data_IF_273746745782
#
_entry.id   IF_273746745782
#
_cell.length_a   1.000
_cell.length_b   1.000
_cell.length_c   1.000
_cell.angle_alpha   90.00
_cell.angle_beta   90.00
_cell.angle_gamma   90.00
#
_symmetry.space_group_name_H-M   'P 1'
#
loop_
_entity.id
_entity.type
_entity.pdbx_description
1 polymer ?
#
# COMPACT_ATOMS: atom_id res chain seq x y z
N UNK A 31 -3.72 6.02 16.70
CA UNK A 31 -4.87 6.10 17.58
C UNK A 31 -6.06 6.74 16.86
N UNK A 32 -5.77 7.45 15.78
CA UNK A 32 -6.78 8.11 14.96
C UNK A 32 -6.97 7.31 13.68
N UNK A 33 -8.23 7.10 13.30
CA UNK A 33 -8.55 6.44 12.04
C UNK A 33 -8.46 7.37 10.83
N UNK A 34 -7.92 8.57 11.01
CA UNK A 34 -7.63 9.45 9.87
C UNK A 34 -6.40 8.93 9.15
N UNK A 35 -6.52 8.73 7.84
CA UNK A 35 -5.46 8.15 7.03
C UNK A 35 -4.76 9.23 6.20
N UNK A 36 -3.44 9.13 6.11
CA UNK A 36 -2.63 10.01 5.30
C UNK A 36 -1.87 9.16 4.29
N UNK A 37 -1.83 9.62 3.03
CA UNK A 37 -1.22 8.88 1.94
C UNK A 37 -0.11 9.73 1.32
N UNK A 38 1.12 9.26 1.41
CA UNK A 38 2.28 9.94 0.85
C UNK A 38 2.95 9.00 -0.14
N UNK A 39 3.11 9.45 -1.38
CA UNK A 39 3.86 8.71 -2.38
C UNK A 39 5.35 8.98 -2.23
N UNK A 40 6.15 7.97 -2.52
CA UNK A 40 7.60 8.13 -2.62
C UNK A 40 8.00 7.70 -4.03
N UNK A 41 8.37 8.67 -4.85
CA UNK A 41 8.68 8.43 -6.26
C UNK A 41 10.18 8.57 -6.50
N UNK A 42 10.67 7.79 -7.46
CA UNK A 42 12.07 7.85 -7.84
C UNK A 42 12.46 6.73 -8.80
N UNK A 43 13.58 6.91 -9.51
CA UNK A 43 14.10 5.86 -10.37
C UNK A 43 14.50 4.65 -9.53
N UNK A 44 14.47 3.47 -10.16
CA UNK A 44 14.84 2.26 -9.46
C UNK A 44 16.32 2.29 -9.08
N UNK A 45 16.61 1.94 -7.83
CA UNK A 45 17.96 1.90 -7.34
C UNK A 45 18.45 3.14 -6.63
N UNK A 46 17.58 4.13 -6.41
CA UNK A 46 18.00 5.35 -5.73
C UNK A 46 17.90 5.24 -4.21
N UNK A 47 17.17 4.25 -3.69
CA UNK A 47 17.08 4.07 -2.26
C UNK A 47 15.72 4.39 -1.68
N UNK A 48 14.67 4.19 -2.48
CA UNK A 48 13.32 4.38 -1.96
C UNK A 48 13.01 3.38 -0.86
N UNK A 49 13.37 2.11 -1.06
CA UNK A 49 13.09 1.08 -0.05
C UNK A 49 13.94 1.29 1.19
N UNK A 50 15.19 1.73 1.01
CA UNK A 50 16.06 1.97 2.16
C UNK A 50 15.60 3.18 2.96
N UNK A 51 15.01 4.17 2.29
CA UNK A 51 14.56 5.38 2.96
C UNK A 51 13.27 5.14 3.74
N UNK A 52 12.31 4.45 3.12
CA UNK A 52 11.04 4.13 3.78
C UNK A 52 11.30 3.31 5.04
N UNK A 53 12.18 2.30 4.96
CA UNK A 53 12.53 1.51 6.14
C UNK A 53 13.12 2.39 7.22
N UNK A 54 13.93 3.39 6.83
CA UNK A 54 14.48 4.33 7.79
C UNK A 54 13.42 5.24 8.38
N UNK A 55 12.38 5.59 7.61
CA UNK A 55 11.38 6.53 8.11
C UNK A 55 10.40 5.88 9.08
N UNK A 56 10.30 4.55 9.08
CA UNK A 56 9.33 3.85 9.90
C UNK A 56 9.98 3.07 11.03
N UNK A 57 10.93 2.19 10.71
CA UNK A 57 11.53 1.32 11.72
C UNK A 57 12.75 1.94 12.40
N UNK A 58 13.18 3.13 11.97
CA UNK A 58 14.31 3.84 12.59
C UNK A 58 15.57 2.97 12.63
N UNK A 59 15.80 2.22 11.57
CA UNK A 59 17.01 1.40 11.45
C UNK A 59 17.44 1.43 9.99
N UNK A 60 18.30 0.50 9.61
CA UNK A 60 18.83 0.44 8.25
C UNK A 60 18.37 -0.86 7.60
N UNK A 61 17.98 -0.77 6.34
CA UNK A 61 17.58 -1.94 5.56
C UNK A 61 18.84 -2.72 5.17
N UNK A 62 18.99 -3.92 5.70
CA UNK A 62 20.13 -4.77 5.39
C UNK A 62 20.13 -5.26 3.95
N UNK A 67 11.99 -4.60 -5.59
CA UNK A 67 10.62 -4.11 -5.48
C UNK A 67 9.79 -4.43 -6.71
N UNK A 68 8.70 -5.16 -6.52
CA UNK A 68 7.74 -5.46 -7.57
C UNK A 68 6.40 -4.88 -7.17
N UNK A 69 5.84 -4.04 -8.05
CA UNK A 69 4.54 -3.44 -7.79
C UNK A 69 4.63 -2.28 -6.80
N UNK A 70 3.56 -2.12 -6.02
CA UNK A 70 3.45 -1.06 -5.03
C UNK A 70 3.54 -1.64 -3.63
N UNK A 71 4.43 -1.06 -2.82
CA UNK A 71 4.64 -1.49 -1.44
C UNK A 71 4.27 -0.36 -0.50
N UNK A 72 3.78 -0.73 0.70
CA UNK A 72 3.32 0.25 1.68
C UNK A 72 3.93 -0.08 3.04
N UNK A 73 4.58 0.90 3.64
CA UNK A 73 4.96 0.87 5.05
C UNK A 73 4.24 2.03 5.74
N UNK A 74 4.15 1.95 7.05
CA UNK A 74 3.35 2.90 7.82
C UNK A 74 4.25 3.63 8.82
N UNK A 75 4.19 4.96 8.78
CA UNK A 75 4.92 5.81 9.70
C UNK A 75 3.96 6.32 10.78
N UNK A 76 4.24 5.99 12.03
CA UNK A 76 3.43 6.43 13.15
C UNK A 76 3.94 7.82 13.53
N UNK A 77 3.21 8.84 13.10
CA UNK A 77 3.62 10.23 13.30
C UNK A 77 2.73 10.88 14.36
N UNK A 78 3.35 11.50 15.35
CA UNK A 78 2.64 12.23 16.39
C UNK A 78 2.46 13.67 15.93
N UNK A 79 1.27 13.99 15.42
CA UNK A 79 0.97 15.34 15.00
C UNK A 79 0.96 16.27 16.21
N UNK A 80 1.69 17.37 16.11
CA UNK A 80 1.83 18.33 17.21
C UNK A 80 2.35 17.63 18.47
N UNK A 81 3.54 17.08 18.35
CA UNK A 81 4.12 16.28 19.43
C UNK A 81 4.52 17.15 20.61
N UNK A 82 4.05 16.78 21.80
CA UNK A 82 4.33 17.52 23.00
C UNK A 82 3.32 18.57 23.38
N UNK A 83 2.29 18.78 22.57
CA UNK A 83 1.27 19.79 22.78
C UNK A 83 -0.04 19.17 23.25
N UNK A 84 -1.00 19.98 23.73
CA UNK A 84 -2.32 19.45 24.07
C UNK A 84 -3.17 19.06 22.88
N UNK A 85 -2.67 19.24 21.64
CA UNK A 85 -3.39 18.84 20.44
C UNK A 85 -2.76 17.63 19.80
N UNK A 86 -1.92 16.91 20.54
CA UNK A 86 -1.22 15.75 19.99
C UNK A 86 -2.22 14.71 19.52
N UNK A 87 -1.99 14.19 18.32
CA UNK A 87 -2.89 13.24 17.68
C UNK A 87 -2.03 12.29 16.86
N UNK A 88 -2.29 10.99 17.01
CA UNK A 88 -1.47 9.96 16.37
C UNK A 88 -2.04 9.65 15.00
N UNK A 89 -1.25 9.84 13.96
CA UNK A 89 -1.64 9.52 12.60
C UNK A 89 -0.82 8.34 12.10
N UNK A 90 -1.44 7.54 11.24
CA UNK A 90 -0.76 6.46 10.54
C UNK A 90 -0.52 6.92 9.11
N UNK A 91 0.73 7.24 8.80
CA UNK A 91 1.10 7.84 7.52
C UNK A 91 1.57 6.72 6.60
N UNK A 92 0.79 6.45 5.55
CA UNK A 92 1.15 5.42 4.59
C UNK A 92 2.16 5.97 3.58
N UNK A 93 3.28 5.27 3.45
CA UNK A 93 4.30 5.60 2.47
C UNK A 93 4.20 4.61 1.33
N UNK A 94 3.76 5.07 0.16
CA UNK A 94 3.52 4.23 -1.00
C UNK A 94 4.74 4.28 -1.91
N UNK A 95 5.45 3.16 -2.01
CA UNK A 95 6.64 3.06 -2.87
C UNK A 95 6.16 2.48 -4.20
N UNK A 96 5.91 3.36 -5.16
CA UNK A 96 5.50 2.94 -6.50
C UNK A 96 6.75 2.67 -7.33
N UNK A 97 6.71 1.58 -8.10
CA UNK A 97 7.81 1.23 -8.96
C UNK A 97 7.62 1.72 -10.38
N UNK A 98 8.47 1.23 -11.27
CA UNK A 98 8.35 1.49 -12.68
C UNK A 98 9.46 2.41 -13.19
N UNK A 99 9.23 2.94 -14.39
CA UNK A 99 10.17 3.84 -15.03
C UNK A 99 9.39 4.93 -15.76
N UNK A 100 10.02 6.10 -15.89
CA UNK A 100 9.40 7.21 -16.60
C UNK A 100 9.61 7.13 -18.11
N UNK A 101 10.34 6.12 -18.57
CA UNK A 101 10.53 5.89 -19.99
C UNK A 101 9.62 4.84 -20.56
N UNK A 102 8.82 4.18 -19.71
CA UNK A 102 7.92 3.14 -20.17
C UNK A 102 6.82 3.74 -21.05
N UNK A 103 6.06 2.86 -21.69
CA UNK A 103 4.98 3.29 -22.57
C UNK A 103 3.82 3.84 -21.74
N UNK A 104 3.03 4.70 -22.38
CA UNK A 104 1.88 5.31 -21.72
C UNK A 104 0.79 4.30 -21.40
N UNK A 105 0.93 3.04 -21.82
CA UNK A 105 0.05 1.95 -21.40
C UNK A 105 0.49 1.32 -20.10
N UNK A 106 1.64 1.72 -19.55
CA UNK A 106 2.09 1.31 -18.22
C UNK A 106 1.89 2.47 -17.25
N UNK A 107 1.97 3.70 -17.77
CA UNK A 107 1.69 4.86 -16.94
C UNK A 107 0.21 5.00 -16.64
N UNK A 108 -0.65 4.44 -17.49
CA UNK A 108 -2.09 4.47 -17.21
C UNK A 108 -2.49 3.45 -16.15
N UNK A 109 -1.78 2.33 -16.07
CA UNK A 109 -2.02 1.36 -15.00
C UNK A 109 -1.46 1.86 -13.68
N UNK A 110 -0.35 2.59 -13.72
CA UNK A 110 0.29 3.15 -12.55
C UNK A 110 -0.42 4.40 -12.04
N UNK A 111 -1.40 4.92 -12.77
CA UNK A 111 -2.08 6.13 -12.35
C UNK A 111 -3.20 5.84 -11.35
N UNK A 112 -3.60 4.59 -11.18
CA UNK A 112 -4.60 4.27 -10.18
C UNK A 112 -4.02 4.37 -8.78
N UNK A 113 -2.69 4.23 -8.64
CA UNK A 113 -2.03 4.38 -7.36
C UNK A 113 -1.85 5.83 -6.96
N UNK A 114 -2.00 6.77 -7.90
CA UNK A 114 -1.83 8.19 -7.64
C UNK A 114 -3.11 8.87 -7.18
N UNK A 115 -4.17 8.11 -6.91
CA UNK A 115 -5.43 8.70 -6.51
C UNK A 115 -5.40 9.03 -5.02
N UNK A 116 -5.88 10.23 -4.68
CA UNK A 116 -6.04 10.68 -3.30
C UNK A 116 -4.70 10.74 -2.56
N UNK A 117 -3.77 11.51 -3.10
CA UNK A 117 -2.44 11.66 -2.53
C UNK A 117 -2.40 12.92 -1.66
N UNK A 118 -1.79 12.81 -0.49
CA UNK A 118 -1.69 13.93 0.43
C UNK A 118 -0.29 14.52 0.51
N UNK A 119 0.69 13.88 -0.11
CA UNK A 119 2.05 14.38 -0.09
C UNK A 119 2.88 13.50 -1.01
N UNK A 120 3.97 14.08 -1.49
CA UNK A 120 4.86 13.39 -2.42
C UNK A 120 6.30 13.58 -1.98
N UNK A 121 7.03 12.47 -1.81
CA UNK A 121 8.47 12.50 -1.60
C UNK A 121 9.13 12.12 -2.91
N UNK A 122 9.99 13.00 -3.41
CA UNK A 122 10.71 12.80 -4.67
C UNK A 122 12.14 12.45 -4.31
N UNK A 123 12.55 11.23 -4.64
CA UNK A 123 13.86 10.70 -4.24
C UNK A 123 14.77 10.65 -5.46
N UNK A 124 15.96 11.21 -5.31
CA UNK A 124 16.95 11.21 -6.37
C UNK A 124 18.29 10.78 -5.81
N UNK A 125 19.15 10.31 -6.70
CA UNK A 125 20.48 9.84 -6.35
C UNK A 125 21.48 10.95 -6.66
N UNK A 126 22.20 11.41 -5.63
CA UNK A 126 23.22 12.43 -5.86
C UNK A 126 24.37 11.91 -6.71
N UNK A 127 24.57 10.59 -6.74
CA UNK A 127 25.60 10.00 -7.60
C UNK A 127 25.17 10.03 -9.05
N UNK A 128 23.94 9.61 -9.34
CA UNK A 128 23.43 9.48 -10.70
C UNK A 128 22.64 10.75 -11.02
N UNK A 129 23.28 11.70 -11.71
CA UNK A 129 22.61 12.95 -12.03
C UNK A 129 21.38 12.72 -12.90
N UNK A 130 21.30 11.57 -13.58
CA UNK A 130 20.17 11.30 -14.44
C UNK A 130 18.92 11.02 -13.63
N UNK A 131 19.06 10.52 -12.40
CA UNK A 131 17.90 10.25 -11.57
C UNK A 131 17.26 11.53 -11.04
N UNK A 132 18.01 12.63 -10.99
CA UNK A 132 17.41 13.89 -10.56
C UNK A 132 16.61 14.54 -11.67
N UNK A 133 17.00 14.30 -12.93
CA UNK A 133 16.22 14.83 -14.04
C UNK A 133 14.86 14.13 -14.14
N UNK A 134 14.83 12.83 -13.88
CA UNK A 134 13.59 12.06 -13.97
C UNK A 134 12.58 12.42 -12.91
N UNK A 135 13.00 13.13 -11.85
CA UNK A 135 12.02 13.66 -10.91
C UNK A 135 11.06 14.62 -11.59
N UNK A 136 11.53 15.36 -12.60
CA UNK A 136 10.65 16.26 -13.34
C UNK A 136 9.51 15.51 -14.01
N UNK A 137 9.73 14.25 -14.38
CA UNK A 137 8.66 13.46 -14.98
C UNK A 137 7.89 12.64 -13.97
N UNK A 138 8.51 12.25 -12.86
CA UNK A 138 7.77 11.56 -11.81
C UNK A 138 6.71 12.46 -11.20
N UNK A 139 7.08 13.70 -10.87
CA UNK A 139 6.14 14.61 -10.23
C UNK A 139 4.94 14.89 -11.13
N UNK A 140 5.20 15.18 -12.41
CA UNK A 140 4.11 15.49 -13.33
C UNK A 140 3.18 14.32 -13.54
N UNK A 141 3.70 13.09 -13.44
CA UNK A 141 2.83 11.92 -13.60
C UNK A 141 1.72 11.92 -12.55
N UNK A 142 1.99 12.44 -11.36
CA UNK A 142 0.96 12.52 -10.32
C UNK A 142 0.14 13.80 -10.45
N UNK A 143 0.77 14.90 -10.86
CA UNK A 143 0.06 16.17 -10.95
C UNK A 143 -0.80 16.29 -12.20
N UNK A 144 -0.52 15.51 -13.24
CA UNK A 144 -1.30 15.52 -14.46
C UNK A 144 -2.52 14.60 -14.39
N UNK A 145 -2.55 13.71 -13.41
CA UNK A 145 -3.62 12.74 -13.23
C UNK A 145 -4.00 12.60 -11.76
N UNK A 159 10.43 22.85 -17.36
CA UNK A 159 9.43 22.18 -18.18
C UNK A 159 8.06 22.83 -18.00
N UNK A 160 7.71 23.12 -16.74
CA UNK A 160 6.39 23.61 -16.40
C UNK A 160 6.45 24.28 -15.04
N UNK A 161 7.07 25.46 -14.98
CA UNK A 161 7.31 26.15 -13.72
C UNK A 161 6.01 26.51 -13.00
N UNK A 162 4.95 26.85 -13.75
CA UNK A 162 3.73 27.33 -13.13
C UNK A 162 2.97 26.20 -12.44
N UNK A 163 3.05 24.98 -13.00
CA UNK A 163 2.41 23.82 -12.39
C UNK A 163 2.88 23.60 -10.96
N UNK A 164 4.18 23.73 -10.73
CA UNK A 164 4.70 23.53 -9.38
C UNK A 164 4.49 24.76 -8.50
N UNK A 165 4.24 25.92 -9.10
CA UNK A 165 3.92 27.10 -8.31
C UNK A 165 2.45 27.11 -7.89
N UNK A 166 1.59 26.44 -8.66
CA UNK A 166 0.19 26.27 -8.32
C UNK A 166 -0.10 25.00 -7.53
N UNK A 167 0.91 24.15 -7.31
CA UNK A 167 0.71 22.88 -6.63
C UNK A 167 0.57 23.09 -5.13
N UNK A 168 -0.43 22.43 -4.54
CA UNK A 168 -0.68 22.51 -3.11
C UNK A 168 -0.36 21.22 -2.37
N UNK A 169 -0.09 20.13 -3.08
CA UNK A 169 0.26 18.88 -2.43
C UNK A 169 1.70 19.03 -1.96
N UNK A 170 1.96 18.94 -0.66
CA UNK A 170 3.32 19.19 -0.15
C UNK A 170 4.33 18.23 -0.75
N UNK A 171 5.44 18.79 -1.23
CA UNK A 171 6.52 18.04 -1.84
C UNK A 171 7.75 18.07 -0.94
N UNK A 172 8.53 17.00 -1.03
CA UNK A 172 9.80 16.91 -0.32
C UNK A 172 10.80 16.22 -1.23
N UNK A 173 11.94 16.86 -1.45
CA UNK A 173 12.97 16.34 -2.34
C UNK A 173 14.09 15.80 -1.46
N UNK A 174 14.33 14.50 -1.55
CA UNK A 174 15.33 13.83 -0.73
C UNK A 174 16.37 13.22 -1.65
N UNK A 175 17.63 13.63 -1.46
CA UNK A 175 18.73 13.08 -2.21
C UNK A 175 19.49 12.08 -1.35
N UNK A 176 19.79 10.93 -1.93
CA UNK A 176 20.42 9.84 -1.20
C UNK A 176 21.87 9.67 -1.64
N UNK A 177 22.57 8.80 -0.92
CA UNK A 177 23.98 8.51 -1.17
C UNK A 177 24.82 9.79 -1.11
N UNK A 178 24.67 10.52 0.00
CA UNK A 178 25.49 11.70 0.23
C UNK A 178 26.86 11.34 0.80
N UNK A 179 26.97 10.21 1.49
CA UNK A 179 28.26 9.79 2.01
C UNK A 179 29.21 9.33 0.92
N UNK A 180 28.72 9.08 -0.30
CA UNK A 180 29.56 8.61 -1.38
C UNK A 180 30.17 9.74 -2.19
N UNK A 181 30.00 10.98 -1.76
CA UNK A 181 30.59 12.12 -2.46
C UNK A 181 31.88 12.49 -1.72
N UNK A 182 32.91 12.85 -2.48
CA UNK A 182 34.17 13.26 -1.89
C UNK A 182 34.16 14.75 -1.59
N UNK A 183 35.17 15.20 -0.85
CA UNK A 183 35.25 16.59 -0.41
C UNK A 183 35.75 17.53 -1.51
N UNK A 184 35.41 17.24 -2.76
CA UNK A 184 35.79 18.10 -3.89
C UNK A 184 34.58 18.60 -4.66
N UNK A 185 33.73 17.71 -5.16
CA UNK A 185 32.52 18.09 -5.87
C UNK A 185 31.28 18.07 -4.99
N UNK A 186 31.42 17.70 -3.70
CA UNK A 186 30.29 17.72 -2.78
C UNK A 186 29.62 19.09 -2.76
N UNK A 187 30.42 20.16 -2.74
CA UNK A 187 29.85 21.50 -2.69
C UNK A 187 29.17 21.84 -4.01
N UNK A 188 29.71 21.34 -5.12
CA UNK A 188 29.17 21.63 -6.45
C UNK A 188 27.81 20.97 -6.66
N UNK A 189 27.64 19.75 -6.14
CA UNK A 189 26.39 19.03 -6.37
C UNK A 189 25.28 19.55 -5.46
N UNK A 190 25.62 19.99 -4.24
CA UNK A 190 24.61 20.57 -3.36
C UNK A 190 23.99 21.82 -3.98
N UNK A 191 24.77 22.56 -4.78
CA UNK A 191 24.24 23.74 -5.45
C UNK A 191 23.30 23.34 -6.58
N UNK A 192 23.57 22.21 -7.24
CA UNK A 192 22.71 21.76 -8.33
C UNK A 192 21.36 21.27 -7.83
N UNK A 193 21.29 20.79 -6.59
CA UNK A 193 20.02 20.30 -6.05
C UNK A 193 19.21 21.39 -5.37
N UNK A 194 19.84 22.49 -4.96
CA UNK A 194 19.08 23.62 -4.42
C UNK A 194 18.14 24.19 -5.48
N UNK A 195 18.58 24.19 -6.75
CA UNK A 195 17.69 24.57 -7.84
C UNK A 195 16.65 23.50 -8.10
N UNK A 196 17.00 22.23 -7.88
CA UNK A 196 16.03 21.15 -8.03
C UNK A 196 14.85 21.34 -7.09
N UNK A 197 15.13 21.67 -5.83
CA UNK A 197 14.07 21.88 -4.85
C UNK A 197 13.36 23.22 -5.02
N UNK A 198 13.92 24.15 -5.79
CA UNK A 198 13.29 25.44 -6.01
C UNK A 198 12.30 25.39 -7.17
N UNK A 199 12.62 24.65 -8.23
CA UNK A 199 11.69 24.49 -9.34
C UNK A 199 10.42 23.74 -8.94
N UNK A 200 10.49 22.96 -7.87
CA UNK A 200 9.34 22.24 -7.34
C UNK A 200 8.64 22.97 -6.20
N UNK A 201 9.22 24.06 -5.69
CA UNK A 201 8.72 24.73 -4.50
C UNK A 201 8.61 23.70 -3.36
N UNK A 202 9.71 22.98 -3.14
CA UNK A 202 9.73 21.86 -2.22
C UNK A 202 10.85 22.03 -1.21
N UNK A 203 10.66 21.43 -0.04
CA UNK A 203 11.74 21.33 0.93
C UNK A 203 12.78 20.32 0.46
N UNK A 204 14.03 20.53 0.88
CA UNK A 204 15.13 19.67 0.50
C UNK A 204 15.78 19.06 1.72
N UNK A 205 16.13 17.78 1.60
CA UNK A 205 16.90 17.05 2.61
C UNK A 205 17.88 16.16 1.86
N UNK A 206 19.13 16.15 2.34
CA UNK A 206 20.17 15.32 1.76
C UNK A 206 20.80 14.50 2.87
N UNK A 207 20.89 13.19 2.66
CA UNK A 207 21.27 12.29 3.73
C UNK A 207 21.86 11.02 3.14
N UNK A 208 22.33 10.14 4.02
CA UNK A 208 22.70 8.77 3.70
C UNK A 208 21.74 7.86 4.44
N UNK A 209 21.03 7.01 3.69
CA UNK A 209 20.07 6.11 4.32
C UNK A 209 20.74 5.01 5.13
N UNK A 210 22.03 4.79 4.95
CA UNK A 210 22.73 3.71 5.66
C UNK A 210 23.32 4.15 6.99
N UNK A 211 23.34 5.45 7.28
CA UNK A 211 23.84 5.94 8.55
C UNK A 211 22.67 6.25 9.45
N UNK A 212 22.53 5.59 10.61
CA UNK A 212 21.35 5.85 11.46
C UNK A 212 21.36 7.22 12.12
N UNK A 213 22.45 7.98 12.00
CA UNK A 213 22.50 9.32 12.54
C UNK A 213 21.95 10.37 11.58
N UNK A 214 21.70 10.02 10.32
CA UNK A 214 21.08 10.97 9.41
C UNK A 214 19.64 11.28 9.80
N UNK A 215 18.95 10.33 10.44
CA UNK A 215 17.55 10.53 10.81
C UNK A 215 17.33 10.41 12.32
N UNK A 216 18.38 10.45 13.13
CA UNK A 216 18.20 10.38 14.58
C UNK A 216 17.41 11.59 15.07
N UNK A 217 16.77 11.43 16.22
CA UNK A 217 15.94 12.50 16.75
C UNK A 217 16.77 13.75 17.00
N UNK A 218 16.10 14.91 16.97
CA UNK A 218 16.77 16.18 17.14
C UNK A 218 17.56 16.65 15.94
N UNK A 219 17.85 15.77 14.98
CA UNK A 219 18.64 16.14 13.82
C UNK A 219 17.99 17.27 13.03
N UNK A 220 18.81 17.93 12.21
CA UNK A 220 18.28 18.88 11.26
C UNK A 220 17.50 18.21 10.15
N UNK A 221 17.75 16.92 9.91
CA UNK A 221 16.94 16.13 8.98
C UNK A 221 15.70 15.53 9.62
N UNK A 222 15.67 15.44 10.95
CA UNK A 222 14.49 14.91 11.64
C UNK A 222 13.46 15.98 11.94
N UNK A 223 13.86 17.24 11.99
CA UNK A 223 12.88 18.30 12.20
C UNK A 223 12.23 18.69 10.89
N UNK A 224 13.02 18.80 9.81
CA UNK A 224 12.46 19.04 8.49
C UNK A 224 11.50 17.93 8.09
N UNK A 225 11.75 16.71 8.57
CA UNK A 225 10.91 15.57 8.25
C UNK A 225 9.56 15.69 8.96
N UNK A 226 9.59 16.04 10.26
CA UNK A 226 8.35 16.25 10.99
C UNK A 226 7.64 17.51 10.53
N UNK A 227 8.39 18.54 10.10
CA UNK A 227 7.74 19.71 9.54
C UNK A 227 6.99 19.37 8.26
N UNK A 228 7.43 18.35 7.54
CA UNK A 228 6.74 17.94 6.32
C UNK A 228 5.52 17.09 6.63
N UNK A 229 5.68 16.07 7.46
CA UNK A 229 4.52 15.26 7.85
C UNK A 229 3.47 16.10 8.56
N UNK A 230 3.89 17.13 9.28
CA UNK A 230 2.92 18.06 9.86
C UNK A 230 2.24 18.87 8.77
N UNK A 231 3.02 19.37 7.80
CA UNK A 231 2.43 20.12 6.71
C UNK A 231 1.52 19.25 5.85
N UNK A 232 1.81 17.96 5.76
CA UNK A 232 0.95 17.07 4.98
C UNK A 232 -0.38 16.87 5.70
N UNK A 233 -0.35 16.83 7.02
CA UNK A 233 -1.59 16.69 7.78
C UNK A 233 -2.32 18.02 7.85
N UNK A 234 -1.58 19.14 7.91
CA UNK A 234 -2.24 20.45 8.01
C UNK A 234 -2.95 20.80 6.71
N UNK A 235 -2.25 20.71 5.58
CA UNK A 235 -2.86 21.00 4.28
C UNK A 235 -3.60 19.76 3.79
N UNK A 236 -4.66 19.42 4.52
CA UNK A 236 -5.52 18.28 4.24
C UNK A 236 -6.64 18.26 5.27
N UNK A 237 -6.29 17.87 6.50
CA UNK A 237 -7.25 17.80 7.59
C UNK A 237 -7.54 19.16 8.21
N UNK A 238 -6.65 20.14 8.06
CA UNK A 238 -6.84 21.43 8.71
C UNK A 238 -6.73 22.58 7.70
N UNK B 31 -12.10 6.79 -10.61
CA UNK B 31 -12.81 8.04 -10.90
C UNK B 31 -13.28 8.72 -9.62
N UNK B 32 -13.36 7.96 -8.52
CA UNK B 32 -13.76 8.47 -7.23
C UNK B 32 -12.55 8.61 -6.31
N UNK B 33 -12.45 9.75 -5.64
CA UNK B 33 -11.42 9.96 -4.63
C UNK B 33 -11.80 9.35 -3.28
N UNK B 34 -12.89 8.59 -3.23
CA UNK B 34 -13.26 7.82 -2.04
C UNK B 34 -12.36 6.60 -1.94
N UNK B 35 -11.78 6.38 -0.76
CA UNK B 35 -10.83 5.29 -0.58
C UNK B 35 -11.51 4.10 0.08
N UNK B 36 -11.27 2.92 -0.46
CA UNK B 36 -11.77 1.67 0.09
C UNK B 36 -10.56 0.77 0.34
N UNK B 37 -10.52 0.16 1.53
CA UNK B 37 -9.38 -0.63 1.95
C UNK B 37 -9.83 -2.04 2.32
N UNK B 38 -9.32 -3.03 1.59
CA UNK B 38 -9.64 -4.43 1.84
C UNK B 38 -8.35 -5.16 2.17
N UNK B 39 -8.32 -5.81 3.32
CA UNK B 39 -7.18 -6.65 3.69
C UNK B 39 -7.28 -8.01 3.02
N UNK B 40 -6.13 -8.58 2.70
CA UNK B 40 -6.00 -9.96 2.24
C UNK B 40 -5.10 -10.68 3.22
N UNK B 41 -5.68 -11.52 4.07
CA UNK B 41 -4.96 -12.22 5.12
C UNK B 41 -4.87 -13.70 4.82
N UNK B 42 -3.77 -14.31 5.22
CA UNK B 42 -3.59 -15.73 5.02
C UNK B 42 -2.18 -16.18 5.31
N UNK B 43 -2.00 -17.48 5.54
CA UNK B 43 -0.66 -18.02 5.71
C UNK B 43 0.14 -17.86 4.43
N UNK B 44 1.46 -17.78 4.58
CA UNK B 44 2.34 -17.68 3.42
C UNK B 44 2.29 -18.98 2.63
N UNK B 45 2.18 -18.85 1.30
CA UNK B 45 2.15 -19.99 0.42
C UNK B 45 0.76 -20.46 0.03
N UNK B 46 -0.29 -19.79 0.47
CA UNK B 46 -1.65 -20.19 0.11
C UNK B 46 -2.10 -19.60 -1.23
N UNK B 47 -1.42 -18.57 -1.72
CA UNK B 47 -1.77 -17.99 -3.01
C UNK B 47 -2.39 -16.61 -2.86
N UNK B 48 -2.01 -15.87 -1.83
CA UNK B 48 -2.50 -14.50 -1.69
C UNK B 48 -2.02 -13.63 -2.84
N UNK B 49 -0.74 -13.75 -3.20
CA UNK B 49 -0.19 -12.91 -4.27
C UNK B 49 -0.80 -13.29 -5.62
N UNK B 50 -1.04 -14.58 -5.85
CA UNK B 50 -1.63 -14.98 -7.13
C UNK B 50 -3.08 -14.55 -7.22
N UNK B 51 -3.79 -14.49 -6.09
CA UNK B 51 -5.20 -14.12 -6.11
C UNK B 51 -5.38 -12.62 -6.31
N UNK B 52 -4.62 -11.82 -5.57
CA UNK B 52 -4.68 -10.37 -5.72
C UNK B 52 -4.35 -9.97 -7.15
N UNK B 53 -3.31 -10.58 -7.72
CA UNK B 53 -2.97 -10.32 -9.12
C UNK B 53 -4.13 -10.69 -10.04
N UNK B 54 -4.84 -11.78 -9.71
CA UNK B 54 -5.99 -12.19 -10.50
C UNK B 54 -7.16 -11.22 -10.35
N UNK B 55 -7.33 -10.64 -9.17
CA UNK B 55 -8.48 -9.77 -8.91
C UNK B 55 -8.31 -8.37 -9.49
N UNK B 56 -7.09 -7.98 -9.86
CA UNK B 56 -6.83 -6.62 -10.35
C UNK B 56 -6.45 -6.60 -11.81
N UNK B 57 -5.41 -7.31 -12.21
CA UNK B 57 -4.90 -7.25 -13.57
C UNK B 57 -5.60 -8.21 -14.52
N UNK B 58 -6.53 -9.01 -13.99
CA UNK B 58 -7.32 -9.94 -14.79
C UNK B 58 -6.42 -10.90 -15.58
N UNK B 59 -5.34 -11.34 -14.96
CA UNK B 59 -4.43 -12.32 -15.57
C UNK B 59 -3.91 -13.22 -14.45
N UNK B 60 -2.81 -13.93 -14.72
CA UNK B 60 -2.23 -14.91 -13.81
C UNK B 60 -0.86 -14.41 -13.37
N UNK B 61 -0.52 -14.67 -12.10
CA UNK B 61 0.81 -14.32 -11.60
C UNK B 61 1.84 -15.24 -12.22
N UNK B 62 2.71 -14.68 -13.05
CA UNK B 62 3.73 -15.49 -13.70
C UNK B 62 4.76 -16.03 -12.71
N UNK B 63 5.38 -15.13 -11.97
CA UNK B 63 6.45 -15.52 -11.05
C UNK B 63 6.11 -15.16 -9.61
N UNK B 68 7.67 -9.47 0.02
CA UNK B 68 8.34 -8.91 1.20
C UNK B 68 7.55 -7.74 1.75
N UNK B 69 7.18 -7.81 3.03
CA UNK B 69 6.44 -6.73 3.65
C UNK B 69 4.98 -6.74 3.24
N UNK B 70 4.41 -5.54 3.15
CA UNK B 70 3.02 -5.34 2.76
C UNK B 70 2.95 -4.73 1.37
N UNK B 71 2.20 -5.38 0.48
CA UNK B 71 2.02 -4.93 -0.90
C UNK B 71 0.56 -4.59 -1.13
N UNK B 72 0.34 -3.63 -2.02
CA UNK B 72 -0.99 -3.14 -2.32
C UNK B 72 -1.17 -3.11 -3.83
N UNK B 73 -2.25 -3.76 -4.30
CA UNK B 73 -2.72 -3.61 -5.67
C UNK B 73 -4.11 -3.02 -5.63
N UNK B 74 -4.55 -2.48 -6.77
CA UNK B 74 -5.80 -1.75 -6.84
C UNK B 74 -6.73 -2.42 -7.85
N UNK B 75 -7.95 -2.71 -7.41
CA UNK B 75 -9.01 -3.21 -8.27
C UNK B 75 -9.97 -2.08 -8.58
N UNK B 76 -10.15 -1.78 -9.86
CA UNK B 76 -11.07 -0.73 -10.28
C UNK B 76 -12.46 -1.35 -10.36
N UNK B 77 -13.28 -1.08 -9.35
CA UNK B 77 -14.61 -1.67 -9.24
C UNK B 77 -15.66 -0.62 -9.59
N UNK B 78 -16.55 -0.97 -10.52
CA UNK B 78 -17.67 -0.11 -10.88
C UNK B 78 -18.84 -0.47 -9.97
N UNK B 79 -19.04 0.33 -8.93
CA UNK B 79 -20.14 0.10 -8.01
C UNK B 79 -21.48 0.31 -8.71
N UNK B 80 -22.36 -0.68 -8.61
CA UNK B 80 -23.68 -0.66 -9.23
C UNK B 80 -23.57 -0.39 -10.73
N UNK B 81 -22.84 -1.28 -11.40
CA UNK B 81 -22.54 -1.10 -12.81
C UNK B 81 -23.78 -1.38 -13.66
N UNK B 82 -24.11 -0.43 -14.54
CA UNK B 82 -25.26 -0.57 -15.40
C UNK B 82 -26.55 0.00 -14.85
N UNK B 83 -26.54 0.53 -13.64
CA UNK B 83 -27.69 1.09 -12.96
C UNK B 83 -27.59 2.60 -12.93
N UNK B 84 -28.66 3.30 -12.54
CA UNK B 84 -28.57 4.76 -12.38
C UNK B 84 -27.69 5.21 -11.22
N UNK B 85 -27.11 4.29 -10.46
CA UNK B 85 -26.20 4.63 -9.36
C UNK B 85 -24.75 4.24 -9.65
N UNK B 86 -24.40 3.99 -10.92
CA UNK B 86 -23.06 3.55 -11.25
C UNK B 86 -22.02 4.57 -10.80
N UNK B 87 -20.98 4.07 -10.11
CA UNK B 87 -19.91 4.91 -9.60
C UNK B 87 -18.63 4.07 -9.55
N UNK B 88 -17.53 4.64 -10.04
CA UNK B 88 -16.27 3.92 -10.13
C UNK B 88 -15.46 4.14 -8.86
N UNK B 89 -15.15 3.06 -8.15
CA UNK B 89 -14.34 3.10 -6.93
C UNK B 89 -13.00 2.41 -7.17
N UNK B 90 -11.97 2.89 -6.48
CA UNK B 90 -10.66 2.24 -6.47
C UNK B 90 -10.52 1.47 -5.16
N UNK B 91 -10.60 0.15 -5.24
CA UNK B 91 -10.62 -0.72 -4.08
C UNK B 91 -9.20 -1.24 -3.84
N UNK B 92 -8.59 -0.80 -2.75
CA UNK B 92 -7.23 -1.22 -2.41
C UNK B 92 -7.25 -2.59 -1.76
N UNK B 93 -6.46 -3.52 -2.31
CA UNK B 93 -6.27 -4.84 -1.73
C UNK B 93 -4.90 -4.88 -1.06
N UNK B 94 -4.89 -4.92 0.27
CA UNK B 94 -3.65 -4.87 1.06
C UNK B 94 -3.24 -6.29 1.44
N UNK B 95 -2.14 -6.77 0.86
CA UNK B 95 -1.62 -8.09 1.15
C UNK B 95 -0.52 -7.95 2.20
N UNK B 96 -0.88 -8.14 3.46
CA UNK B 96 0.08 -8.13 4.56
C UNK B 96 0.63 -9.53 4.77
N UNK B 97 1.93 -9.63 5.06
CA UNK B 97 2.58 -10.90 5.28
C UNK B 97 2.67 -11.28 6.74
N UNK B 98 3.46 -12.30 7.00
CA UNK B 98 3.76 -12.73 8.34
C UNK B 98 3.15 -14.08 8.68
N UNK B 99 3.14 -14.39 9.97
CA UNK B 99 2.61 -15.63 10.50
C UNK B 99 1.91 -15.35 11.82
N UNK B 100 0.93 -16.20 12.15
CA UNK B 100 0.16 -16.05 13.39
C UNK B 100 0.87 -16.61 14.61
N UNK B 101 2.07 -17.17 14.45
CA UNK B 101 2.86 -17.67 15.56
C UNK B 101 3.94 -16.74 16.05
N UNK B 102 4.15 -15.59 15.40
CA UNK B 102 5.19 -14.66 15.79
C UNK B 102 4.90 -14.07 17.17
N UNK B 103 5.88 -13.34 17.69
CA UNK B 103 5.74 -12.72 19.00
C UNK B 103 4.80 -11.51 18.94
N UNK B 104 4.16 -11.23 20.07
CA UNK B 104 3.24 -10.10 20.15
C UNK B 104 3.93 -8.75 20.04
N UNK B 105 5.25 -8.71 20.07
CA UNK B 105 5.97 -7.49 19.74
C UNK B 105 6.22 -7.37 18.25
N UNK B 106 5.90 -8.42 17.48
CA UNK B 106 5.87 -8.34 16.03
C UNK B 106 4.44 -8.28 15.49
N UNK B 107 3.46 -8.84 16.21
CA UNK B 107 2.06 -8.70 15.82
C UNK B 107 1.52 -7.30 16.14
N UNK B 108 2.11 -6.61 17.11
CA UNK B 108 1.71 -5.25 17.42
C UNK B 108 2.23 -4.27 16.38
N UNK B 109 3.37 -4.57 15.77
CA UNK B 109 3.86 -3.74 14.67
C UNK B 109 3.05 -3.99 13.41
N UNK B 110 2.56 -5.22 13.23
CA UNK B 110 1.73 -5.58 12.09
C UNK B 110 0.30 -5.07 12.22
N UNK B 111 -0.05 -4.53 13.39
CA UNK B 111 -1.42 -4.09 13.65
C UNK B 111 -1.71 -2.67 13.19
N UNK B 112 -0.69 -1.90 12.82
CA UNK B 112 -0.93 -0.56 12.30
C UNK B 112 -1.49 -0.62 10.88
N UNK B 113 -1.30 -1.74 10.18
CA UNK B 113 -1.89 -1.93 8.87
C UNK B 113 -3.37 -2.29 8.94
N UNK B 114 -3.87 -2.66 10.13
CA UNK B 114 -5.26 -3.04 10.30
C UNK B 114 -6.16 -1.86 10.60
N UNK B 115 -5.63 -0.64 10.53
CA UNK B 115 -6.40 0.55 10.85
C UNK B 115 -7.27 0.96 9.67
N UNK B 116 -8.52 1.30 9.95
CA UNK B 116 -9.47 1.80 8.96
C UNK B 116 -9.70 0.79 7.83
N UNK B 117 -10.14 -0.40 8.23
CA UNK B 117 -10.39 -1.50 7.30
C UNK B 117 -11.87 -1.50 6.93
N UNK B 118 -12.14 -1.67 5.63
CA UNK B 118 -13.50 -1.74 5.12
C UNK B 118 -13.90 -3.14 4.67
N UNK B 119 -12.95 -4.08 4.65
CA UNK B 119 -13.26 -5.45 4.27
C UNK B 119 -12.04 -6.32 4.45
N UNK B 120 -12.30 -7.62 4.62
CA UNK B 120 -11.24 -8.60 4.82
C UNK B 120 -11.52 -9.81 3.94
N UNK B 121 -10.54 -10.19 3.13
CA UNK B 121 -10.57 -11.44 2.39
C UNK B 121 -9.64 -12.41 3.10
N UNK B 122 -10.17 -13.57 3.48
CA UNK B 122 -9.41 -14.60 4.17
C UNK B 122 -9.10 -15.74 3.20
N UNK B 123 -7.83 -15.94 2.91
CA UNK B 123 -7.38 -16.90 1.90
C UNK B 123 -6.77 -18.10 2.59
N UNK B 124 -7.23 -19.29 2.23
CA UNK B 124 -6.69 -20.53 2.76
C UNK B 124 -6.47 -21.51 1.62
N UNK B 125 -5.61 -22.49 1.88
CA UNK B 125 -5.24 -23.51 0.91
C UNK B 125 -6.11 -24.74 1.16
N UNK B 126 -6.85 -25.17 0.13
CA UNK B 126 -7.66 -26.37 0.25
C UNK B 126 -6.81 -27.63 0.43
N UNK B 127 -5.55 -27.59 -0.02
CA UNK B 127 -4.63 -28.68 0.23
C UNK B 127 -4.18 -28.68 1.69
N UNK B 128 -3.78 -27.50 2.19
CA UNK B 128 -3.22 -27.35 3.53
C UNK B 128 -4.34 -26.99 4.49
N UNK B 129 -4.90 -28.01 5.15
CA UNK B 129 -6.00 -27.77 6.07
C UNK B 129 -5.59 -26.94 7.28
N UNK B 130 -4.28 -26.87 7.57
CA UNK B 130 -3.84 -26.09 8.72
C UNK B 130 -3.97 -24.59 8.45
N UNK B 131 -3.92 -24.18 7.18
CA UNK B 131 -4.07 -22.77 6.85
C UNK B 131 -5.50 -22.29 7.03
N UNK B 132 -6.48 -23.21 7.03
CA UNK B 132 -7.86 -22.80 7.27
C UNK B 132 -8.14 -22.59 8.75
N UNK B 133 -7.46 -23.34 9.63
CA UNK B 133 -7.60 -23.10 11.06
C UNK B 133 -6.92 -21.79 11.46
N UNK B 134 -5.79 -21.46 10.83
CA UNK B 134 -5.08 -20.23 11.17
C UNK B 134 -5.86 -18.98 10.75
N UNK B 135 -6.87 -19.13 9.88
CA UNK B 135 -7.74 -18.00 9.58
C UNK B 135 -8.49 -17.53 10.81
N UNK B 136 -8.85 -18.46 11.70
CA UNK B 136 -9.49 -18.07 12.96
C UNK B 136 -8.58 -17.21 13.80
N UNK B 137 -7.27 -17.32 13.63
CA UNK B 137 -6.32 -16.52 14.38
C UNK B 137 -6.00 -15.21 13.69
N UNK B 138 -6.05 -15.20 12.35
CA UNK B 138 -5.91 -13.93 11.62
C UNK B 138 -7.08 -13.00 11.91
N UNK B 139 -8.30 -13.54 11.92
CA UNK B 139 -9.47 -12.72 12.20
C UNK B 139 -9.40 -12.10 13.58
N UNK B 140 -9.07 -12.91 14.60
CA UNK B 140 -8.95 -12.36 15.94
C UNK B 140 -7.82 -11.35 16.01
N UNK B 141 -6.79 -11.54 15.18
CA UNK B 141 -5.70 -10.57 15.10
C UNK B 141 -6.20 -9.20 14.65
N UNK B 142 -7.22 -9.17 13.78
CA UNK B 142 -7.76 -7.90 13.33
C UNK B 142 -8.75 -7.38 14.37
N UNK B 143 -9.46 -8.27 15.04
CA UNK B 143 -10.40 -7.86 16.09
C UNK B 143 -9.67 -7.45 17.37
N UNK B 144 -8.41 -7.84 17.53
CA UNK B 144 -7.65 -7.44 18.71
C UNK B 144 -7.02 -6.07 18.55
N UNK B 145 -6.78 -5.61 17.33
CA UNK B 145 -6.17 -4.29 17.17
C UNK B 145 -6.70 -3.69 15.86
N UNK B 146 -7.96 -3.24 15.89
CA UNK B 146 -8.61 -2.70 14.70
C UNK B 146 -8.46 -1.18 14.64
N UNK B 163 -17.63 -12.06 20.12
CA UNK B 163 -17.45 -13.09 19.10
C UNK B 163 -17.49 -12.39 17.73
N UNK B 164 -17.66 -13.16 16.66
CA UNK B 164 -17.72 -12.62 15.30
C UNK B 164 -19.07 -12.04 14.95
N UNK B 165 -20.10 -12.26 15.79
CA UNK B 165 -21.42 -11.71 15.53
C UNK B 165 -21.52 -10.22 15.79
N UNK B 166 -20.60 -9.66 16.57
CA UNK B 166 -20.55 -8.22 16.78
C UNK B 166 -19.72 -7.51 15.73
N UNK B 167 -19.09 -8.27 14.83
CA UNK B 167 -18.25 -7.70 13.78
C UNK B 167 -19.10 -7.12 12.66
N UNK B 168 -18.73 -5.92 12.20
CA UNK B 168 -19.44 -5.25 11.13
C UNK B 168 -18.69 -5.21 9.80
N UNK B 169 -17.42 -5.59 9.79
CA UNK B 169 -16.59 -5.60 8.59
C UNK B 169 -16.93 -6.78 7.70
N UNK B 170 -17.37 -6.57 6.46
CA UNK B 170 -17.73 -7.69 5.59
C UNK B 170 -16.53 -8.61 5.33
N UNK B 171 -16.76 -9.92 5.47
CA UNK B 171 -15.73 -10.92 5.28
C UNK B 171 -15.99 -11.73 4.02
N UNK B 172 -14.91 -12.25 3.43
CA UNK B 172 -14.98 -13.15 2.29
C UNK B 172 -13.89 -14.21 2.42
N UNK B 173 -14.29 -15.48 2.33
CA UNK B 173 -13.38 -16.61 2.49
C UNK B 173 -13.11 -17.22 1.12
N UNK B 174 -11.86 -17.18 0.67
CA UNK B 174 -11.48 -17.69 -0.64
C UNK B 174 -10.46 -18.82 -0.47
N UNK B 175 -10.80 -20.00 -0.99
CA UNK B 175 -9.92 -21.15 -0.94
C UNK B 175 -9.23 -21.38 -2.28
N UNK B 176 -7.93 -21.66 -2.20
CA UNK B 176 -7.07 -21.81 -3.37
C UNK B 176 -6.68 -23.26 -3.60
N UNK B 177 -6.04 -23.50 -4.74
CA UNK B 177 -5.60 -24.83 -5.16
C UNK B 177 -6.76 -25.83 -5.16
N UNK B 178 -7.84 -25.47 -5.86
CA UNK B 178 -8.96 -26.37 -6.04
C UNK B 178 -8.73 -27.37 -7.16
N UNK B 179 -7.82 -27.04 -8.10
CA UNK B 179 -7.49 -27.98 -9.17
C UNK B 179 -6.71 -29.19 -8.65
N UNK B 180 -6.17 -29.10 -7.43
CA UNK B 180 -5.38 -30.15 -6.82
C UNK B 180 -6.21 -31.06 -5.92
N UNK B 181 -7.54 -31.00 -6.00
CA UNK B 181 -8.45 -31.81 -5.19
C UNK B 181 -8.81 -33.09 -5.93
N UNK B 182 -9.04 -34.16 -5.17
CA UNK B 182 -9.34 -35.46 -5.73
C UNK B 182 -10.82 -35.54 -6.13
N UNK B 183 -11.15 -36.58 -6.89
CA UNK B 183 -12.51 -36.75 -7.39
C UNK B 183 -13.45 -37.38 -6.37
N UNK B 184 -12.94 -37.79 -5.20
CA UNK B 184 -13.74 -38.34 -4.13
C UNK B 184 -13.55 -37.58 -2.83
N UNK B 185 -12.52 -36.74 -2.73
CA UNK B 185 -12.29 -35.89 -1.58
C UNK B 185 -12.91 -34.50 -1.77
N UNK B 186 -13.46 -34.24 -2.96
CA UNK B 186 -14.14 -32.98 -3.22
C UNK B 186 -15.26 -32.74 -2.20
N UNK B 187 -16.06 -33.77 -1.94
CA UNK B 187 -17.19 -33.60 -1.01
C UNK B 187 -16.73 -33.47 0.43
N UNK B 188 -15.66 -34.16 0.82
CA UNK B 188 -15.28 -34.18 2.23
C UNK B 188 -14.73 -32.83 2.69
N UNK B 189 -13.91 -32.18 1.87
CA UNK B 189 -13.31 -30.92 2.29
C UNK B 189 -14.28 -29.74 2.14
N UNK B 190 -15.17 -29.79 1.15
CA UNK B 190 -16.15 -28.72 0.97
C UNK B 190 -17.03 -28.54 2.21
N UNK B 191 -17.31 -29.63 2.94
CA UNK B 191 -18.10 -29.50 4.16
C UNK B 191 -17.27 -28.84 5.26
N UNK B 192 -15.96 -29.07 5.27
CA UNK B 192 -15.12 -28.46 6.30
C UNK B 192 -15.00 -26.95 6.10
N UNK B 193 -15.14 -26.48 4.86
CA UNK B 193 -15.07 -25.05 4.59
C UNK B 193 -16.43 -24.36 4.63
N UNK B 194 -17.52 -25.12 4.48
CA UNK B 194 -18.85 -24.53 4.63
C UNK B 194 -19.05 -23.99 6.04
N UNK B 195 -18.51 -24.70 7.04
CA UNK B 195 -18.54 -24.17 8.40
C UNK B 195 -17.57 -23.00 8.56
N UNK B 196 -16.48 -23.00 7.80
CA UNK B 196 -15.55 -21.88 7.83
C UNK B 196 -16.26 -20.59 7.43
N UNK B 197 -17.10 -20.63 6.40
CA UNK B 197 -17.83 -19.46 5.95
C UNK B 197 -19.02 -19.11 6.85
N UNK B 198 -19.45 -20.04 7.70
CA UNK B 198 -20.55 -19.78 8.62
C UNK B 198 -20.08 -19.12 9.91
N UNK B 199 -18.94 -19.58 10.44
CA UNK B 199 -18.39 -18.97 11.65
C UNK B 199 -17.96 -17.53 11.41
N UNK B 200 -17.66 -17.17 10.17
CA UNK B 200 -17.30 -15.80 9.82
C UNK B 200 -18.45 -14.98 9.26
N UNK B 201 -19.59 -15.61 8.99
CA UNK B 201 -20.73 -14.96 8.33
C UNK B 201 -20.28 -14.32 7.01
N UNK B 202 -19.62 -15.12 6.19
CA UNK B 202 -18.99 -14.65 4.98
C UNK B 202 -19.44 -15.46 3.78
N UNK B 203 -19.36 -14.84 2.60
CA UNK B 203 -19.48 -15.60 1.37
C UNK B 203 -18.24 -16.46 1.19
N UNK B 204 -18.40 -17.56 0.46
CA UNK B 204 -17.31 -18.49 0.19
C UNK B 204 -17.10 -18.59 -1.31
N UNK B 205 -15.83 -18.63 -1.72
CA UNK B 205 -15.46 -18.83 -3.11
C UNK B 205 -14.28 -19.79 -3.13
N UNK B 206 -14.34 -20.79 -4.02
CA UNK B 206 -13.27 -21.75 -4.18
C UNK B 206 -12.87 -21.79 -5.65
N UNK B 207 -11.59 -21.65 -5.91
CA UNK B 207 -11.13 -21.43 -7.28
C UNK B 207 -9.69 -21.90 -7.39
N UNK B 208 -9.17 -21.84 -8.62
CA UNK B 208 -7.76 -22.02 -8.90
C UNK B 208 -7.23 -20.70 -9.45
N UNK B 209 -6.22 -20.13 -8.79
CA UNK B 209 -5.68 -18.84 -9.21
C UNK B 209 -4.94 -18.91 -10.54
N UNK B 210 -4.60 -20.12 -11.01
CA UNK B 210 -3.91 -20.27 -12.28
C UNK B 210 -4.86 -20.45 -13.45
N UNK B 211 -6.17 -20.59 -13.20
CA UNK B 211 -7.17 -20.74 -14.24
C UNK B 211 -7.84 -19.41 -14.49
N UNK B 212 -7.74 -18.83 -15.69
CA UNK B 212 -8.37 -17.54 -15.97
C UNK B 212 -9.88 -17.59 -16.09
N UNK B 213 -10.50 -18.76 -16.06
CA UNK B 213 -11.95 -18.85 -16.11
C UNK B 213 -12.59 -18.66 -14.74
N UNK B 214 -11.78 -18.63 -13.69
CA UNK B 214 -12.25 -18.24 -12.37
C UNK B 214 -12.59 -16.75 -12.33
N UNK B 215 -12.00 -15.95 -13.20
CA UNK B 215 -12.19 -14.50 -13.21
C UNK B 215 -12.90 -13.99 -14.46
N UNK B 216 -13.49 -14.89 -15.25
CA UNK B 216 -14.28 -14.47 -16.39
C UNK B 216 -15.53 -13.73 -15.94
N UNK B 217 -16.02 -12.84 -16.80
CA UNK B 217 -17.21 -12.08 -16.48
C UNK B 217 -18.43 -12.99 -16.38
N UNK B 218 -19.43 -12.53 -15.63
CA UNK B 218 -20.66 -13.29 -15.47
C UNK B 218 -20.57 -14.50 -14.56
N UNK B 219 -19.36 -14.95 -14.24
CA UNK B 219 -19.16 -16.15 -13.43
C UNK B 219 -19.84 -16.04 -12.06
N UNK B 220 -20.10 -17.20 -11.45
CA UNK B 220 -20.58 -17.21 -10.08
C UNK B 220 -19.50 -16.78 -9.10
N UNK B 221 -18.24 -16.86 -9.49
CA UNK B 221 -17.15 -16.32 -8.69
C UNK B 221 -17.00 -14.82 -8.91
N UNK B 222 -17.53 -14.29 -10.01
CA UNK B 222 -17.52 -12.86 -10.27
C UNK B 222 -18.74 -12.16 -9.68
N UNK B 223 -19.83 -12.88 -9.43
CA UNK B 223 -21.00 -12.27 -8.82
C UNK B 223 -20.85 -12.20 -7.31
N UNK B 224 -20.40 -13.28 -6.68
CA UNK B 224 -20.11 -13.24 -5.26
C UNK B 224 -19.02 -12.24 -4.95
N UNK B 225 -18.11 -12.02 -5.91
CA UNK B 225 -17.02 -11.06 -5.71
C UNK B 225 -17.54 -9.63 -5.79
N UNK B 226 -18.36 -9.33 -6.81
CA UNK B 226 -18.90 -7.98 -6.94
C UNK B 226 -19.94 -7.68 -5.86
N UNK B 227 -20.70 -8.69 -5.43
CA UNK B 227 -21.58 -8.51 -4.29
C UNK B 227 -20.81 -8.23 -3.02
N UNK B 228 -19.56 -8.68 -2.94
CA UNK B 228 -18.74 -8.42 -1.76
C UNK B 228 -18.17 -7.01 -1.80
N UNK B 229 -17.57 -6.62 -2.93
CA UNK B 229 -17.06 -5.26 -3.09
C UNK B 229 -18.17 -4.22 -3.01
N UNK B 230 -19.37 -4.57 -3.45
CA UNK B 230 -20.50 -3.66 -3.25
C UNK B 230 -20.85 -3.54 -1.78
N UNK B 231 -20.91 -4.66 -1.07
CA UNK B 231 -21.21 -4.61 0.36
C UNK B 231 -20.13 -3.88 1.13
N UNK B 232 -18.89 -3.92 0.64
CA UNK B 232 -17.80 -3.22 1.31
C UNK B 232 -17.98 -1.72 1.15
N UNK B 233 -18.50 -1.28 0.00
CA UNK B 233 -18.70 0.14 -0.24
C UNK B 233 -19.95 0.64 0.49
N UNK B 234 -20.98 -0.21 0.62
CA UNK B 234 -22.21 0.21 1.29
C UNK B 234 -21.97 0.51 2.76
N UNK B 235 -21.22 -0.34 3.45
CA UNK B 235 -20.98 -0.18 4.89
C UNK B 235 -19.91 0.88 5.14
N UNK B 236 -20.28 2.14 4.86
CA UNK B 236 -19.42 3.29 5.06
C UNK B 236 -18.10 3.12 4.30
N UNK B 237 -18.07 3.55 3.04
CA UNK B 237 -16.90 3.41 2.20
C UNK B 237 -15.82 4.41 2.61
#
# INVERSE_FOLDING_TARGET
MSYYHHHHHHDYDIPTTENLYFQGAMDPEFASLDRVKVLVLGDSGVGKSSLVHLLCHNQVLGNPSWTVGCSVDIRVHDYKEGTPEEKTYYIELWDVGGSVGSASSVKSTRAVFYNSVNGIILVHDLTNKKSSQNLYRWSLEVLNRDAVPTGVLVTNGDYDREQFADNQIPLLVIGTKLDQIHETKRHEVLIRTAFLAEDFNAEEINLDCTNPRSSAAGSSNAVKLSRFFDKVIEKRYFFREGNQI
MSYYHHHHHHDYDIPTTENLYFQGAMDPEFASLDRVKVLVLGDSGVGKSSLVHLLCHNQVLGNPSWTVGCSVDIRVHDYKEGTPEEKTYYIELWDVGGSVGSASSVKSTRAVFYNSVNGIILVHDLTNKKSSQNLYRWSLEVLNRDAVPTGVLVTNGDYDREQFADNQIPLLVIGTKLDQIHETKRHEVLIRTAFLAEDFNAEEINLDCTNPRSSAAGSSNAVKLSRFFDKVIEKRYFFREGNQI
#
